data_IF_177286053677
#
_entry.id   IF_177286053677
#
_cell.length_a   1.000
_cell.length_b   1.000
_cell.length_c   1.000
_cell.angle_alpha   90.00
_cell.angle_beta   90.00
_cell.angle_gamma   90.00
#
_symmetry.space_group_name_H-M   'P 1'
#
loop_
_entity.id
_entity.type
_entity.pdbx_description
1 polymer ?
#
# COMPACT_ATOMS: atom_id res chain seq x y z
N UNK A 1 7.00 -16.49 27.55
CA UNK A 1 7.94 -17.68 27.63
C UNK A 1 7.49 -18.58 25.81
N UNK A 2 5.96 -18.42 26.21
CA UNK A 2 5.95 -18.49 24.34
C UNK A 2 6.44 -18.47 23.26
N UNK A 3 6.16 -17.06 23.60
CA UNK A 3 6.63 -16.09 22.21
C UNK A 3 8.55 -16.40 22.34
N UNK A 4 9.24 -16.70 23.17
CA UNK A 4 10.15 -16.94 23.45
C UNK A 4 10.87 -18.18 22.57
N UNK A 5 9.49 -19.58 22.99
CA UNK A 5 10.35 -20.74 22.52
C UNK A 5 9.72 -20.14 21.00
N UNK A 6 8.56 -20.21 20.43
CA UNK A 6 8.55 -19.66 19.17
C UNK A 6 9.57 -18.86 18.34
N UNK A 7 10.44 -17.89 19.11
CA UNK A 7 11.33 -17.20 18.55
C UNK A 7 12.65 -18.57 18.18
N UNK A 8 12.98 -19.36 19.19
CA UNK A 8 13.95 -20.60 19.13
C UNK A 8 13.67 -21.34 18.17
N UNK A 9 12.51 -21.26 17.73
CA UNK A 9 12.22 -22.64 17.03
C UNK A 9 12.16 -21.82 15.36
N UNK A 10 12.16 -20.48 15.42
CA UNK A 10 12.00 -19.91 13.98
C UNK A 10 13.51 -20.12 13.64
N UNK A 11 14.42 -19.95 14.35
CA UNK A 11 15.75 -20.50 14.14
C UNK A 11 16.68 -21.28 14.21
N UNK A 12 15.72 -22.65 14.59
CA UNK A 12 16.15 -23.62 14.66
C UNK A 12 15.92 -24.46 12.83
N UNK A 13 16.37 -25.30 12.25
CA UNK A 13 16.09 -26.38 11.17
C UNK A 13 14.68 -27.35 11.98
N UNK A 14 13.83 -26.65 11.59
CA UNK A 14 12.37 -27.81 11.72
C UNK A 14 11.71 -27.86 10.38
N UNK A 15 10.44 -28.65 10.28
CA UNK A 15 9.78 -28.87 9.32
C UNK A 15 8.71 -27.53 9.32
N UNK A 16 8.55 -27.08 7.75
CA UNK A 16 7.93 -26.45 7.59
C UNK A 16 6.18 -25.89 8.14
N UNK A 17 5.92 -26.90 8.38
CA UNK A 17 4.52 -26.66 9.08
C UNK A 17 4.54 -26.24 10.60
N UNK A 18 5.50 -26.94 11.13
CA UNK A 18 5.64 -26.08 12.68
C UNK A 18 6.52 -24.75 12.21
N UNK A 19 7.29 -24.59 11.04
CA UNK A 19 7.43 -23.18 11.38
C UNK A 19 6.57 -21.88 11.34
N UNK A 20 5.53 -22.27 10.08
CA UNK A 20 4.13 -21.78 10.39
C UNK A 20 3.33 -21.45 11.32
N UNK A 21 3.40 -22.74 11.96
CA UNK A 21 2.27 -22.94 13.03
C UNK A 21 2.93 -22.11 14.56
N UNK A 22 4.61 -22.27 14.61
CA UNK A 22 5.19 -21.01 15.52
C UNK A 22 5.07 -19.59 15.53
N UNK A 23 5.23 -19.16 13.82
CA UNK A 23 5.06 -18.03 13.23
C UNK A 23 3.50 -17.43 13.41
N UNK A 24 2.64 -18.45 13.33
CA UNK A 24 1.42 -17.85 13.59
C UNK A 24 1.08 -17.43 14.87
N UNK A 25 1.66 -18.41 15.66
CA UNK A 25 1.75 -18.46 17.40
C UNK A 25 2.54 -17.26 17.98
N UNK A 26 3.42 -16.82 17.57
CA UNK A 26 4.45 -15.85 17.86
C UNK A 26 3.10 -14.29 17.26
N UNK A 27 2.78 -13.85 15.74
CA UNK A 27 2.65 -12.89 15.18
C UNK A 27 1.08 -13.01 16.40
N UNK A 28 0.56 -13.54 17.58
CA UNK A 28 -1.00 -13.57 17.94
C UNK A 28 -0.39 -13.15 18.83
N UNK A 29 0.71 -13.48 19.69
CA UNK A 29 1.26 -13.14 21.34
C UNK A 29 1.88 -11.77 21.08
N UNK A 30 2.76 -11.26 19.75
CA UNK A 30 2.98 -10.06 20.04
C UNK A 30 2.21 -9.02 19.26
N UNK A 31 0.80 -9.61 18.41
CA UNK A 31 -0.19 -8.97 18.20
C UNK A 31 -0.76 -8.17 19.81
N UNK A 32 -0.99 -9.45 20.55
CA UNK A 32 -1.86 -9.04 21.89
C UNK A 32 -0.87 -8.09 22.72
N UNK A 33 0.89 -8.71 22.97
CA UNK A 33 1.56 -7.60 23.36
C UNK A 33 1.12 -6.16 23.04
N UNK A 34 1.43 -5.47 21.36
CA UNK A 34 1.62 -4.78 20.81
C UNK A 34 0.04 -3.88 21.66
N UNK A 35 -1.37 -4.43 20.93
CA UNK A 35 -2.42 -3.83 21.41
C UNK A 35 -2.38 -3.41 23.02
N UNK A 36 -1.80 -3.98 23.67
CA UNK A 36 -1.49 -3.50 25.47
C UNK A 36 -0.71 -2.38 25.11
N UNK A 37 0.50 -2.30 24.39
CA UNK A 37 1.47 -1.24 24.18
C UNK A 37 0.56 0.42 23.99
N UNK A 38 -0.13 -0.18 22.40
CA UNK A 38 -1.31 1.02 22.33
C UNK A 38 -2.20 1.32 23.23
N UNK A 39 -2.30 0.58 23.68
CA UNK A 39 -3.51 1.23 25.28
C UNK A 39 -3.17 1.78 25.94
N UNK A 40 -1.96 1.55 26.44
CA UNK A 40 -0.88 2.18 27.10
C UNK A 40 -0.54 3.48 27.15
N UNK A 41 0.18 3.74 25.49
CA UNK A 41 0.47 4.79 24.84
C UNK A 41 -0.76 5.74 25.15
N UNK A 42 -1.90 5.29 24.76
CA UNK A 42 -3.79 5.93 25.12
C UNK A 42 -3.47 6.71 26.47
N UNK A 43 -3.30 6.06 27.76
CA UNK A 43 -3.76 6.15 28.75
C UNK A 43 -2.37 7.40 29.26
N UNK A 44 -0.94 7.09 29.01
CA UNK A 44 -0.14 8.19 29.17
C UNK A 44 -0.30 9.43 28.54
N UNK A 45 -0.62 9.43 27.38
CA UNK A 45 -0.88 11.07 26.32
C UNK A 45 -1.85 11.46 26.66
N UNK A 46 -1.70 13.20 27.38
CA UNK A 46 -2.82 14.24 27.80
C UNK A 46 -2.72 14.78 27.18
N UNK A 47 -1.76 14.80 25.79
CA UNK A 47 -2.62 15.91 24.43
C UNK A 47 -2.73 15.38 22.98
N UNK A 48 -3.51 15.05 22.90
CA UNK A 48 -4.60 14.26 22.05
C UNK A 48 -4.00 15.07 20.82
N UNK A 49 -3.36 16.16 20.84
CA UNK A 49 -2.85 17.00 19.17
C UNK A 49 -1.64 16.54 19.06
N UNK A 50 -1.13 15.53 19.09
CA UNK A 50 0.22 15.20 18.36
C UNK A 50 -0.18 13.10 18.15
N UNK A 51 -0.89 12.86 18.25
CA UNK A 51 -0.79 11.31 18.33
C UNK A 51 -0.76 11.04 17.25
N UNK A 52 -1.13 11.64 16.09
CA UNK A 52 -0.19 10.86 14.38
C UNK A 52 1.28 11.22 14.31
N UNK A 53 1.50 12.26 14.68
CA UNK A 53 3.06 12.89 15.21
C UNK A 53 3.77 11.45 15.89
N UNK A 54 3.20 10.76 17.19
CA UNK A 54 3.88 9.81 18.11
C UNK A 54 4.09 8.46 17.26
N UNK A 55 2.74 8.40 16.46
CA UNK A 55 2.47 6.98 16.20
C UNK A 55 3.63 7.11 14.84
N UNK A 56 3.80 8.25 13.98
CA UNK A 56 4.74 8.32 12.71
C UNK A 56 5.79 8.51 13.10
N UNK A 57 6.25 8.97 14.53
CA UNK A 57 7.47 8.96 14.28
C UNK A 57 8.13 7.34 15.29
N UNK A 58 7.28 6.50 16.29
CA UNK A 58 7.29 5.02 16.72
C UNK A 58 7.48 4.50 15.23
N UNK A 59 6.66 4.12 14.72
CA UNK A 59 6.69 3.73 13.46
C UNK A 59 8.06 3.79 11.88
N UNK A 60 8.19 4.54 11.63
CA UNK A 60 9.57 5.04 11.46
C UNK A 60 10.80 4.36 11.97
N UNK A 61 11.13 5.17 13.60
CA UNK A 61 11.99 4.64 14.21
C UNK A 61 12.00 3.06 14.14
N UNK A 62 11.07 2.74 14.25
CA UNK A 62 10.29 0.76 14.31
C UNK A 62 11.37 0.27 13.19
N UNK A 63 10.40 1.03 11.89
CA UNK A 63 11.12 0.19 10.59
C UNK A 63 13.10 0.46 10.40
N UNK A 64 13.46 1.90 10.97
CA UNK A 64 14.74 2.13 11.34
C UNK A 64 15.66 0.92 11.90
N UNK A 65 15.01 0.47 13.11
CA UNK A 65 15.84 -0.79 13.78
C UNK A 65 15.96 -1.79 13.02
N UNK A 66 14.34 -2.03 12.22
CA UNK A 66 14.29 -3.20 11.75
C UNK A 66 15.52 -3.69 10.45
N UNK A 67 15.79 -2.09 9.84
CA UNK A 67 16.73 -1.89 8.66
C UNK A 67 17.76 -2.14 9.16
N UNK A 68 18.04 -1.88 10.27
CA UNK A 68 19.88 -1.60 11.00
C UNK A 68 19.87 -3.37 11.22
N UNK A 69 19.05 -3.64 12.13
CA UNK A 69 18.72 -5.41 12.28
C UNK A 69 18.87 -6.17 11.24
N UNK A 70 18.85 -5.69 10.23
CA UNK A 70 18.51 -6.91 8.85
C UNK A 70 20.24 -6.45 8.01
N UNK A 71 20.78 -5.43 8.77
CA UNK A 71 21.81 -4.95 7.76
C UNK A 71 23.34 -5.29 8.54
N UNK A 72 23.53 -5.48 10.00
CA UNK A 72 24.36 -5.09 10.85
C UNK A 72 24.51 -6.57 11.37
N UNK A 73 23.70 -7.71 11.38
CA UNK A 73 23.36 -8.89 12.16
C UNK A 73 23.35 -10.04 11.33
N UNK A 74 24.17 -10.61 10.76
CA UNK A 74 24.10 -11.44 9.59
C UNK A 74 23.87 -12.67 10.47
N UNK A 75 23.98 -13.02 11.76
CA UNK A 75 24.29 -13.92 12.15
C UNK A 75 22.74 -14.47 13.05
N UNK A 76 22.44 -15.57 12.70
CA UNK A 76 20.80 -16.19 13.24
C UNK A 76 20.75 -16.33 14.82
N UNK A 77 21.81 -16.77 15.17
CA UNK A 77 21.62 -16.67 16.79
C UNK A 77 21.47 -15.23 17.29
N UNK A 78 22.16 -14.48 17.20
CA UNK A 78 22.87 -13.29 17.27
C UNK A 78 21.06 -12.19 17.32
N UNK A 79 20.48 -12.88 15.92
CA UNK A 79 19.19 -11.82 15.94
C UNK A 79 18.07 -12.59 17.11
N UNK A 80 18.15 -14.27 17.12
CA UNK A 80 16.91 -14.22 17.97
C UNK A 80 17.09 -13.74 19.12
N UNK A 81 18.64 -13.85 19.86
CA UNK A 81 19.05 -13.42 21.21
C UNK A 81 18.15 -11.81 21.26
N UNK A 82 18.59 -10.52 20.22
CA UNK A 82 18.33 -9.46 20.40
C UNK A 82 16.85 -9.57 20.26
N UNK A 83 16.08 -10.47 19.39
CA UNK A 83 14.14 -10.39 19.51
C UNK A 83 14.03 -10.18 21.02
N UNK A 84 14.95 -11.29 21.49
CA UNK A 84 14.08 -11.80 22.72
C UNK A 84 14.47 -11.00 23.77
N UNK A 85 15.68 -10.56 23.57
CA UNK A 85 15.67 -9.48 24.59
C UNK A 85 15.11 -8.23 24.34
N UNK A 86 14.64 -7.37 23.63
CA UNK A 86 13.52 -7.02 22.79
C UNK A 86 12.32 -7.27 23.62
N UNK A 87 11.85 -8.44 22.98
CA UNK A 87 10.83 -8.69 23.64
C UNK A 87 10.99 -8.77 25.19
N UNK A 88 11.94 -9.19 26.03
CA UNK A 88 11.85 -9.24 27.28
C UNK A 88 11.82 -7.08 27.98
N UNK A 89 12.54 -6.95 27.54
CA UNK A 89 12.35 -5.24 27.57
C UNK A 89 10.94 -4.77 27.20
N UNK A 90 10.08 -5.43 26.10
CA UNK A 90 8.41 -4.83 26.34
C UNK A 90 8.05 -5.61 27.53
N UNK A 91 8.29 -6.77 27.86
CA UNK A 91 7.45 -7.07 28.88
C UNK A 91 8.10 -6.44 30.16
N UNK A 92 9.07 -6.13 30.37
CA UNK A 92 9.73 -5.33 31.34
C UNK A 92 8.52 -4.24 32.07
N UNK A 93 8.79 -3.20 30.90
CA UNK A 93 8.02 -1.96 30.78
C UNK A 93 6.76 -2.19 30.92
N UNK A 94 5.88 -3.08 30.37
CA UNK A 94 4.27 -3.61 30.75
C UNK A 94 4.37 -3.84 31.80
N UNK A 95 4.98 -4.67 32.60
CA UNK A 95 4.65 -4.85 33.99
C UNK A 95 4.79 -3.87 35.28
N UNK A 96 6.22 -3.13 34.49
CA UNK A 96 6.42 -1.83 35.25
C UNK A 96 5.23 -0.57 35.31
N UNK A 97 4.44 -0.57 34.07
CA UNK A 97 3.45 0.47 34.12
C UNK A 97 2.11 -0.08 35.02
N UNK A 98 1.90 -1.45 34.23
CA UNK A 98 0.94 -2.16 34.90
C UNK A 98 0.70 -2.35 36.65
N UNK A 99 2.20 -2.30 37.52
CA UNK A 99 2.04 -1.85 38.40
C UNK A 99 2.38 -0.20 39.07
N UNK A 100 2.18 0.64 38.33
CA UNK A 100 2.25 1.74 38.40
C UNK A 100 0.44 2.29 38.26
N UNK A 101 0.23 1.55 37.61
CA UNK A 101 -1.38 1.97 37.59
C UNK A 101 -2.32 1.88 38.70
N UNK A 102 -1.64 0.18 39.12
CA UNK A 102 -2.51 -0.25 40.55
C UNK A 102 -1.95 0.60 41.44
N UNK A 103 -1.03 0.67 41.29
CA UNK A 103 -0.29 2.19 42.74
C UNK A 103 -1.31 3.28 42.57
N UNK A 104 -0.83 3.79 41.87
CA UNK A 104 -2.01 5.03 41.34
C UNK A 104 -3.58 4.58 41.88
N UNK A 105 -3.99 3.56 41.82
CA UNK A 105 -5.11 3.23 41.73
C UNK A 105 -5.91 3.11 42.98
N UNK A 106 -5.01 2.38 43.75
CA UNK A 106 -4.88 2.20 45.66
C UNK A 106 -4.99 3.43 46.17
N UNK A 107 -4.34 4.24 45.64
CA UNK A 107 -3.67 6.00 46.63
C UNK A 107 -4.81 6.87 45.93
N UNK A 108 -5.54 6.86 44.73
CA UNK A 108 -7.00 7.19 44.65
C UNK A 108 -8.31 6.77 45.65
N UNK A 109 -8.58 5.56 45.76
CA UNK A 109 -9.23 4.93 46.72
C UNK A 109 -8.92 5.80 48.59
N UNK A 110 -7.55 5.56 48.42
CA UNK A 110 -6.83 5.48 50.20
C UNK A 110 -7.45 7.42 50.00
N UNK A 111 -7.12 8.13 49.47
CA UNK A 111 -7.67 9.37 49.24
C UNK A 111 -9.12 9.74 48.91
N UNK A 112 -9.86 9.25 48.00
CA UNK A 112 -11.18 9.38 48.33
C UNK A 112 -11.64 8.94 49.91
N UNK A 113 -11.41 7.97 50.65
CA UNK A 113 -11.66 7.54 51.81
C UNK A 113 -11.69 8.16 52.80
N UNK A 114 -10.25 9.46 52.74
CA UNK A 114 -9.88 10.46 53.59
C UNK A 114 -10.28 11.50 53.39
N UNK A 115 -11.19 12.16 51.45
CA UNK A 115 -11.57 13.14 51.45
C UNK A 115 -13.26 13.19 51.95
N UNK A 116 -13.42 11.68 51.87
CA UNK A 116 -15.08 11.78 52.61
C UNK A 116 -15.77 12.18 53.70
N UNK A 117 -14.16 12.58 54.63
CA UNK A 117 -14.53 13.00 56.21
C UNK A 117 -14.59 14.09 56.30
N UNK A 118 -14.61 14.95 54.64
CA UNK A 118 -14.84 16.89 55.25
C UNK A 118 -14.86 17.65 53.43
N UNK A 119 -15.85 17.81 53.20
CA UNK A 119 -16.31 19.09 52.51
C UNK A 119 -17.44 18.37 51.34
N UNK A 120 -18.37 18.71 51.22
CA UNK A 120 -19.04 18.81 49.80
C UNK A 120 -18.36 20.10 48.61
N UNK A 121 -17.50 20.00 48.15
CA UNK A 121 -18.04 20.31 46.35
C UNK A 121 -17.20 19.76 45.19
N UNK A 122 -17.69 19.58 44.16
CA UNK A 122 -17.22 19.80 42.77
C UNK A 122 -16.02 18.78 42.21
N UNK A 123 -16.87 17.39 42.53
CA UNK A 123 -15.48 16.36 41.66
C UNK A 123 -15.65 16.76 40.10
N UNK A 124 -14.39 16.50 39.93
CA UNK A 124 -14.54 16.66 37.84
C UNK A 124 -15.04 15.00 37.43
N UNK A 125 -16.36 15.09 37.43
CA UNK A 125 -17.03 14.05 36.74
C UNK A 125 -16.43 13.32 35.10
N UNK A 126 -15.87 12.74 35.11
CA UNK A 126 -15.35 11.96 33.57
C UNK A 126 -16.73 12.02 32.76
N UNK A 127 -16.65 12.44 31.73
CA UNK A 127 -17.98 12.27 31.16
C UNK A 127 -18.17 10.73 30.75
N UNK A 128 -19.41 10.71 31.18
CA UNK A 128 -20.01 9.23 30.72
C UNK A 128 -19.85 9.22 29.28
N UNK A 129 -19.73 7.74 28.72
CA UNK A 129 -18.94 7.61 27.33
C UNK A 129 -20.56 7.36 26.80
N UNK A 130 -20.90 8.24 25.62
CA UNK A 130 -21.50 8.25 24.79
C UNK A 130 -21.78 7.34 23.59
N UNK A 131 -21.94 5.77 24.55
CA UNK A 131 -21.73 4.64 23.71
C UNK A 131 -22.44 4.24 22.49
N UNK A 132 -23.37 5.10 22.17
CA UNK A 132 -24.25 5.21 20.74
C UNK A 132 -23.87 5.54 19.84
N UNK A 133 -22.70 6.93 19.78
CA UNK A 133 -22.29 7.33 18.38
C UNK A 133 -21.32 6.35 17.92
N UNK A 134 -19.98 6.39 18.75
CA UNK A 134 -19.28 5.78 18.31
C UNK A 134 -18.93 4.04 17.61
N UNK A 135 -20.00 3.33 18.02
CA UNK A 135 -20.14 1.91 17.09
C UNK A 135 -20.35 2.13 15.29
N UNK A 136 -21.24 3.00 15.05
CA UNK A 136 -20.90 3.09 13.65
C UNK A 136 -20.19 3.82 13.07
N UNK A 137 -19.57 4.55 13.49
CA UNK A 137 -17.72 5.26 13.21
C UNK A 137 -16.85 3.65 12.96
N UNK A 138 -17.04 3.06 14.28
CA UNK A 138 -16.08 1.95 14.15
C UNK A 138 -15.83 0.83 13.35
N UNK A 139 -17.55 0.91 13.02
CA UNK A 139 -17.88 -0.29 12.14
C UNK A 139 -17.36 -0.03 10.60
N UNK A 140 -17.48 1.42 10.47
CA UNK A 140 -16.96 2.07 9.18
C UNK A 140 -15.55 2.53 8.98
N UNK A 141 -15.25 2.46 9.96
CA UNK A 141 -13.13 2.19 9.51
C UNK A 141 -13.01 1.04 9.32
N UNK A 142 -13.91 0.18 9.79
CA UNK A 142 -13.02 -1.43 10.18
C UNK A 142 -13.31 -1.89 8.42
N UNK A 143 -14.76 -1.19 7.94
CA UNK A 143 -14.48 -1.69 6.87
C UNK A 143 -13.92 -0.80 5.45
N UNK A 144 -13.70 0.63 6.27
CA UNK A 144 -12.44 1.84 5.55
C UNK A 144 -11.09 0.88 5.17
N UNK A 145 -10.80 0.59 6.01
CA UNK A 145 -9.33 0.12 6.38
C UNK A 145 -9.16 -0.98 5.81
N UNK A 146 -10.22 -2.45 5.64
CA UNK A 146 -10.37 -3.97 4.96
C UNK A 146 -10.22 -3.17 3.55
N UNK A 147 -11.20 -2.50 2.81
CA UNK A 147 -10.84 -1.99 1.43
C UNK A 147 -9.66 -1.11 0.82
N UNK A 148 -9.23 -0.29 2.17
CA UNK A 148 -8.09 0.31 1.86
C UNK A 148 -7.23 -0.71 1.32
N UNK A 149 -7.19 -1.76 2.20
CA UNK A 149 -6.02 -2.62 2.15
C UNK A 149 -6.16 -3.69 0.97
N UNK A 150 -7.15 -3.90 0.77
CA UNK A 150 -7.29 -4.34 -1.00
C UNK A 150 -6.83 -3.28 -1.86
N UNK A 151 -6.34 -2.55 -1.75
CA UNK A 151 -5.84 -1.67 -2.85
C UNK A 151 -4.43 -1.61 -2.91
N UNK A 152 -4.20 -1.39 -1.58
CA UNK A 152 -2.67 -1.26 -1.27
C UNK A 152 -2.13 -3.03 -1.22
N UNK A 153 -2.65 -3.95 -1.02
CA UNK A 153 -2.42 -5.07 -1.27
C UNK A 153 -2.46 -5.90 -2.60
N UNK A 154 -2.90 -5.37 -3.22
CA UNK A 154 -2.98 -5.63 -5.12
C UNK A 154 -2.21 -4.56 -5.50
N UNK A 155 -1.33 -3.62 -4.93
CA UNK A 155 -0.50 -2.83 -5.51
C UNK A 155 1.10 -3.61 -4.40
N UNK A 156 1.00 -4.06 -4.09
CA UNK A 156 1.98 -5.07 -3.30
C UNK A 156 2.37 -6.26 -3.49
N UNK A 157 1.21 -7.09 -4.25
CA UNK A 157 1.26 -8.16 -4.76
C UNK A 157 1.89 -7.85 -6.76
N UNK A 158 1.96 -6.77 -7.03
CA UNK A 158 1.90 -6.69 -8.35
C UNK A 158 3.56 -6.44 -8.52
N UNK A 159 3.76 -5.41 -7.60
CA UNK A 159 5.32 -4.85 -7.19
C UNK A 159 6.04 -6.31 -6.40
N UNK A 160 5.56 -7.42 -5.82
CA UNK A 160 6.08 -8.22 -5.33
C UNK A 160 6.21 -9.08 -6.77
N UNK A 161 5.26 -9.39 -7.30
CA UNK A 161 5.22 -10.33 -8.62
C UNK A 161 6.18 -9.92 -9.79
N UNK A 162 6.72 -8.08 -10.19
CA UNK A 162 7.39 -7.49 -10.79
C UNK A 162 8.87 -7.68 -10.15
N UNK A 163 8.93 -8.44 -9.18
CA UNK A 163 10.44 -8.71 -8.35
C UNK A 163 10.61 -10.01 -8.70
N UNK A 164 9.90 -11.07 -7.94
CA UNK A 164 9.85 -12.14 -8.49
C UNK A 164 10.72 -12.85 -9.41
N UNK A 165 10.18 -11.51 -10.75
CA UNK A 165 10.87 -11.85 -12.14
C UNK A 165 12.04 -11.29 -12.52
N UNK A 166 12.35 -10.54 -11.31
CA UNK A 166 13.82 -10.51 -11.16
C UNK A 166 14.18 -8.78 -11.90
N UNK A 167 13.42 -7.97 -11.94
CA UNK A 167 13.45 -6.94 -12.49
C UNK A 167 14.26 -5.36 -11.85
N UNK A 168 14.04 -5.81 -10.67
CA UNK A 168 14.59 -4.73 -9.42
C UNK A 168 15.31 -5.26 -8.25
N UNK A 169 15.99 -5.03 -7.50
CA UNK A 169 15.96 -5.48 -5.46
C UNK A 169 15.19 -4.38 -4.89
N UNK A 170 13.67 -5.20 -3.85
CA UNK A 170 12.94 -4.46 -3.35
C UNK A 170 13.52 -4.13 -2.23
N UNK A 171 14.28 -5.23 -1.97
CA UNK A 171 14.78 -5.50 -0.05
C UNK A 171 15.25 -4.40 0.92
N UNK A 172 16.04 -3.43 -0.17
CA UNK A 172 16.86 -2.75 1.17
C UNK A 172 17.18 -1.23 1.10
N UNK A 173 16.65 -0.29 -0.03
CA UNK A 173 16.59 1.42 0.04
C UNK A 173 15.40 1.14 -0.10
N UNK A 174 14.56 0.76 -0.29
CA UNK A 174 13.04 1.03 -0.20
C UNK A 174 12.23 1.26 1.15
N UNK A 175 12.85 0.09 1.59
CA UNK A 175 12.34 0.27 3.38
C UNK A 175 12.56 1.70 4.11
N UNK A 176 13.75 2.23 3.58
CA UNK A 176 13.87 3.55 4.29
C UNK A 176 13.31 4.65 3.50
N UNK A 177 12.22 4.54 2.60
CA UNK A 177 11.45 5.56 1.94
C UNK A 177 10.00 4.77 2.72
N UNK A 178 9.84 3.82 3.25
CA UNK A 178 8.91 3.22 3.92
C UNK A 178 8.44 4.04 5.62
N UNK A 179 10.04 4.20 6.01
CA UNK A 179 10.68 4.71 7.25
C UNK A 179 10.03 6.39 6.91
N UNK A 180 10.22 7.02 6.25
CA UNK A 180 10.42 7.90 5.83
C UNK A 180 9.36 8.91 5.27
N UNK A 181 7.92 8.01 4.94
CA UNK A 181 6.72 7.92 4.30
C UNK A 181 5.72 7.89 5.91
N UNK A 182 5.65 6.82 6.91
CA UNK A 182 5.68 6.64 7.67
C UNK A 182 5.80 8.37 8.97
N UNK A 183 7.07 8.72 9.06
CA UNK A 183 7.29 9.92 9.95
C UNK A 183 6.43 10.97 8.91
N UNK A 184 6.74 10.87 7.57
CA UNK A 184 6.05 11.95 6.85
C UNK A 184 4.59 11.82 7.84
N UNK A 185 4.04 10.87 7.46
CA UNK A 185 2.51 11.28 7.34
C UNK A 185 2.15 11.54 9.42
N UNK A 186 2.88 11.72 10.05
CA UNK A 186 2.71 11.45 11.30
C UNK A 186 2.71 12.96 11.51
N UNK A 187 3.28 13.64 10.96
CA UNK A 187 3.64 15.64 10.79
C UNK A 187 2.38 15.74 9.99
N UNK A 188 2.21 15.36 8.98
CA UNK A 188 0.86 15.75 8.36
C UNK A 188 -0.54 15.07 8.41
N UNK A 189 -0.59 13.94 8.92
CA UNK A 189 -1.93 14.05 9.34
C UNK A 189 -2.27 14.90 10.80
N UNK A 190 -1.60 15.32 11.74
CA UNK A 190 -1.88 16.26 12.54
C UNK A 190 -1.79 17.54 12.61
N UNK A 191 -2.13 18.28 10.99
CA UNK A 191 -2.30 19.31 10.61
C UNK A 191 -4.17 20.20 10.78
N UNK A 192 -3.67 20.78 11.71
CA UNK A 192 -4.90 21.33 11.98
C UNK A 192 -5.94 20.45 12.66
N UNK A 193 -5.47 19.66 13.57
CA UNK A 193 -5.88 19.19 14.67
C UNK A 193 -6.55 17.89 13.78
N UNK A 194 -5.76 16.96 13.15
CA UNK A 194 -6.42 16.10 12.30
C UNK A 194 -7.78 16.34 11.32
N UNK A 195 -7.84 17.62 10.72
CA UNK A 195 -9.02 17.38 9.58
C UNK A 195 -8.88 17.02 8.70
N UNK A 196 -7.51 17.53 8.23
CA UNK A 196 -7.09 16.72 6.92
C UNK A 196 -6.81 15.47 6.78
N UNK A 197 -7.00 14.96 7.28
CA UNK A 197 -6.17 13.10 7.88
C UNK A 197 -6.80 12.27 6.64
N UNK A 198 -8.19 12.30 6.44
CA UNK A 198 -8.72 11.79 5.44
C UNK A 198 -8.67 12.48 4.06
N UNK A 199 -8.51 13.64 3.58
CA UNK A 199 -8.19 13.82 2.86
C UNK A 199 -7.00 13.28 2.18
N UNK A 200 -5.55 13.61 2.93
CA UNK A 200 -4.57 13.01 2.78
C UNK A 200 -4.32 11.84 2.03
N UNK A 201 -5.35 10.84 3.11
CA UNK A 201 -5.53 9.55 2.41
C UNK A 201 -6.14 9.37 1.42
N UNK A 202 -7.38 10.07 1.32
CA UNK A 202 -7.58 10.05 0.16
C UNK A 202 -6.99 10.44 -1.54
N UNK A 203 -5.77 11.58 -1.12
CA UNK A 203 -4.93 11.54 -2.18
C UNK A 203 -4.09 10.67 -2.28
N UNK A 204 -3.43 9.89 -1.03
CA UNK A 204 -2.55 8.81 -1.27
C UNK A 204 -3.16 7.26 -1.93
N UNK A 205 -4.53 7.12 -1.52
CA UNK A 205 -4.98 6.15 -2.22
C UNK A 205 -5.58 6.41 -3.85
N UNK A 206 -5.49 7.52 -4.21
CA UNK A 206 -5.63 7.80 -5.41
C UNK A 206 -4.95 7.69 -6.34
N UNK A 207 -3.42 8.18 -5.51
CA UNK A 207 -1.86 7.71 -6.22
C UNK A 207 -1.91 6.26 -6.26
N UNK A 208 -1.92 5.30 -5.41
CA UNK A 208 -1.81 4.17 -5.10
C UNK A 208 -2.86 3.42 -6.40
N UNK A 209 -4.04 3.73 -6.29
CA UNK A 209 -4.76 3.08 -7.85
C UNK A 209 -4.56 3.55 -8.78
N UNK A 210 -3.81 4.77 -8.82
CA UNK A 210 -3.52 5.25 -10.76
C UNK A 210 -2.02 4.34 -10.51
N UNK A 211 -1.42 4.27 -9.91
CA UNK A 211 -0.07 3.13 -9.57
C UNK A 211 -0.35 1.88 -9.94
N UNK A 212 -1.09 1.58 -9.70
CA UNK A 212 -2.10 0.10 -10.02
C UNK A 212 -2.21 -0.18 -11.25
N UNK A 213 -2.87 1.21 -11.89
CA UNK A 213 -3.27 1.49 -13.48
C UNK A 213 -1.98 1.35 -14.51
N UNK A 214 -1.28 1.86 -13.85
CA UNK A 214 0.34 2.28 -14.48
C UNK A 214 1.02 1.00 -14.88
N UNK A 215 0.84 0.45 -13.90
CA UNK A 215 1.92 -0.83 -13.79
C UNK A 215 1.25 -2.04 -14.54
N UNK A 216 0.08 -2.31 -14.82
CA UNK A 216 -1.01 -2.68 -15.65
C UNK A 216 -0.75 -2.60 -16.63
N UNK A 217 -0.60 -1.33 -17.72
CA UNK A 217 -0.25 -0.81 -18.85
C UNK A 217 1.03 -0.72 -19.11
N UNK A 218 1.92 -1.24 -18.33
CA UNK A 218 3.47 -1.47 -19.04
C UNK A 218 4.37 0.14 -18.47
N UNK A 219 3.79 0.33 -17.61
CA UNK A 219 4.82 1.66 -16.88
C UNK A 219 5.78 1.42 -15.93
N UNK A 220 6.66 2.33 -15.25
CA UNK A 220 7.59 2.30 -14.93
C UNK A 220 7.28 1.31 -13.67
N UNK A 221 8.25 0.42 -13.19
CA UNK A 221 8.02 -0.65 -11.78
C UNK A 221 8.66 0.07 -11.16
N UNK A 222 9.70 0.83 -11.22
CA UNK A 222 9.93 1.84 -9.93
C UNK A 222 9.21 2.55 -9.34
N UNK A 223 8.29 3.45 -10.61
CA UNK A 223 7.20 4.65 -10.15
C UNK A 223 6.05 3.73 -8.59
N UNK A 224 5.98 2.56 -9.66
CA UNK A 224 4.99 1.80 -8.33
C UNK A 224 6.14 1.54 -7.34
N UNK A 225 6.94 1.21 -7.51
CA UNK A 225 7.86 0.56 -5.97
C UNK A 225 7.68 1.60 -5.13
N UNK A 226 7.81 3.06 -6.01
CA UNK A 226 8.10 4.16 -4.47
C UNK A 226 6.49 4.25 -4.27
N UNK A 227 5.67 4.65 -5.10
CA UNK A 227 4.34 4.65 -4.98
C UNK A 227 4.01 3.82 -3.75
N UNK A 228 4.36 2.55 -3.74
CA UNK A 228 3.85 1.77 -3.02
C UNK A 228 4.41 1.70 -1.60
N UNK A 229 5.79 1.78 -1.37
CA UNK A 229 6.51 2.55 -0.13
C UNK A 229 5.88 3.81 0.23
N UNK A 230 5.55 4.93 -0.20
CA UNK A 230 5.20 5.95 0.26
C UNK A 230 3.72 5.99 0.67
N UNK A 231 3.05 5.20 0.37
CA UNK A 231 1.75 4.90 0.61
C UNK A 231 1.18 3.62 1.78
N UNK A 232 2.11 2.91 1.83
CA UNK A 232 1.98 1.90 2.56
C UNK A 232 2.53 2.33 4.17
N UNK A 233 3.64 3.80 4.18
CA UNK A 233 3.65 4.27 5.03
C UNK A 233 2.85 5.11 6.27
N UNK A 234 2.15 6.09 4.87
CA UNK A 234 0.61 6.47 5.47
C UNK A 234 -0.50 5.98 5.81
N UNK A 235 -0.65 4.93 5.39
CA UNK A 235 -1.73 3.98 5.57
C UNK A 235 -1.92 3.40 6.91
N UNK A 236 -0.23 2.72 7.19
CA UNK A 236 -0.11 1.97 8.73
C UNK A 236 -0.34 3.71 9.54
N UNK A 237 0.28 4.45 9.58
CA UNK A 237 0.01 5.86 10.51
C UNK A 237 -1.28 6.06 10.28
N UNK A 238 -2.52 6.16 9.24
CA UNK A 238 -3.45 6.59 9.33
C UNK A 238 -4.55 5.82 10.25
N UNK A 239 -4.46 4.11 10.12
CA UNK A 239 -5.59 3.33 10.43
C UNK A 239 -4.93 3.29 12.14
N UNK A 240 -3.69 3.44 12.38
CA UNK A 240 -3.23 3.57 14.04
C UNK A 240 -3.80 4.59 14.81
N UNK A 241 -3.60 5.43 14.29
CA UNK A 241 -4.20 7.03 14.72
C UNK A 241 -5.46 7.10 14.77
N UNK A 242 -6.14 6.32 14.13
CA UNK A 242 -7.81 6.38 13.91
C UNK A 242 -8.30 5.39 14.41
N UNK A 243 -7.82 4.34 14.83
CA UNK A 243 -8.34 3.16 15.62
C UNK A 243 -7.91 3.94 17.02
N UNK A 244 -6.86 3.82 17.44
CA UNK A 244 -6.73 4.54 18.83
C UNK A 244 -7.42 6.02 19.19
N UNK A 245 -7.59 7.28 18.59
CA UNK A 245 -8.23 7.88 18.68
C UNK A 245 -10.20 7.30 18.58
N UNK A 246 -10.48 6.51 17.93
CA UNK A 246 -11.77 6.23 18.27
C UNK A 246 -11.68 5.28 19.39
N UNK A 247 -10.97 4.88 20.02
CA UNK A 247 -11.07 3.86 20.89
C UNK A 247 -11.55 4.49 22.41
N UNK A 248 -11.16 5.78 22.27
CA UNK A 248 -11.14 6.25 24.14
C UNK A 248 -12.97 6.16 24.20
N UNK A 249 -13.18 6.31 22.92
CA UNK A 249 -14.85 6.78 23.02
C UNK A 249 -15.91 5.12 22.93
N UNK A 250 -14.65 4.05 23.08
CA UNK A 250 -15.63 2.87 23.63
C UNK A 250 -15.74 2.27 24.53
N UNK A 251 -16.63 1.08 24.78
CA UNK A 251 -16.64 0.39 26.06
C UNK A 251 -15.23 0.14 26.20
N UNK A 252 -14.67 -0.85 25.50
CA UNK A 252 -13.31 -1.30 25.50
C UNK A 252 -11.88 -1.06 25.21
N UNK A 253 -11.47 0.32 25.31
CA UNK A 253 -10.33 1.29 24.57
C UNK A 253 -9.44 -0.11 24.67
N UNK A 254 -8.86 -1.08 25.24
CA UNK A 254 -7.90 -2.05 25.52
C UNK A 254 -8.14 -2.94 23.80
N UNK A 255 -8.97 -3.34 23.70
CA UNK A 255 -9.59 -3.88 22.28
C UNK A 255 -9.10 -3.14 21.21
N UNK A 256 -9.49 -2.06 21.42
CA UNK A 256 -9.57 -1.02 19.78
C UNK A 256 -7.96 -0.57 20.02
N UNK A 257 -7.44 -0.05 20.56
CA UNK A 257 -6.30 0.70 20.42
C UNK A 257 -5.39 0.22 19.68
N UNK A 258 -5.18 -1.20 19.17
CA UNK A 258 -3.99 -1.51 18.61
C UNK A 258 -4.94 -2.66 17.48
N UNK A 259 -6.27 -2.65 17.15
CA UNK A 259 -7.58 -3.37 16.40
C UNK A 259 -7.07 -2.92 14.53
N UNK A 260 -6.33 -1.59 14.83
CA UNK A 260 -6.04 -1.45 12.77
C UNK A 260 -4.88 -2.73 12.57
N UNK A 261 -4.07 -2.92 13.06
CA UNK A 261 -2.94 -4.17 12.37
C UNK A 261 -3.51 -5.26 12.52
N UNK A 262 -4.98 -5.81 12.88
CA UNK A 262 -5.48 -7.14 12.74
C UNK A 262 -6.45 -6.74 11.95
N UNK A 263 -7.40 -6.02 11.72
CA UNK A 263 -8.15 -5.48 10.56
C UNK A 263 -7.63 -5.37 9.39
N UNK A 264 -6.21 -4.40 9.23
CA UNK A 264 -5.45 -4.71 8.09
C UNK A 264 -5.09 -6.11 7.71
N UNK A 265 -4.39 -6.58 8.75
CA UNK A 265 -3.78 -8.25 8.61
C UNK A 265 -5.17 -9.30 7.96
N UNK A 266 -5.93 -8.80 8.62
CA UNK A 266 -7.04 -9.55 8.19
C UNK A 266 -7.52 -9.54 6.44
N UNK A 267 -7.72 -8.18 6.34
CA UNK A 267 -8.36 -7.69 4.95
C UNK A 267 -7.13 -8.30 3.64
N UNK A 268 -5.59 -8.29 4.10
CA UNK A 268 -4.88 -8.80 3.25
C UNK A 268 -4.52 -10.04 2.60
N UNK A 269 -5.17 -10.52 3.65
CA UNK A 269 -5.10 -12.62 3.83
C UNK A 269 -6.95 -12.34 3.11
N UNK A 270 -7.49 -11.96 3.02
CA UNK A 270 -8.64 -12.04 2.49
C UNK A 270 -8.66 -11.79 0.77
N UNK A 271 -7.95 -10.74 0.38
CA UNK A 271 -7.64 -10.24 -0.68
C UNK A 271 -6.59 -11.01 -1.45
N UNK A 272 -5.30 -11.68 -0.96
CA UNK A 272 -4.04 -11.77 -1.42
C UNK A 272 -4.05 -13.02 -2.47
N UNK A 273 -5.40 -14.23 -1.94
CA UNK A 273 -5.66 -15.15 -3.22
C UNK A 273 -6.60 -14.79 -4.09
N UNK A 274 -7.53 -13.79 -3.87
CA UNK A 274 -8.16 -12.74 -5.01
C UNK A 274 -7.16 -12.43 -6.56
N UNK A 275 -6.68 -11.71 -5.41
CA UNK A 275 -5.18 -10.14 -6.50
C UNK A 275 -4.51 -11.68 -6.97
N UNK A 276 -3.96 -12.13 -6.13
CA UNK A 276 -2.58 -13.23 -7.37
C UNK A 276 -3.98 -13.98 -8.06
N UNK A 277 -4.88 -14.31 -8.84
CA UNK A 277 -5.59 -15.23 -8.91
C UNK A 277 -5.85 -14.27 -10.45
N UNK A 278 -6.37 -12.80 -10.35
CA UNK A 278 -6.72 -11.80 -11.30
C UNK A 278 -5.88 -11.42 -11.65
N UNK A 279 -4.10 -11.40 -11.31
CA UNK A 279 -2.79 -10.94 -12.02
C UNK A 279 -2.63 -12.54 -12.69
N UNK A 280 -2.84 -13.56 -12.15
CA UNK A 280 -2.65 -14.81 -13.23
C UNK A 280 -3.29 -14.89 -14.41
N UNK A 281 -4.79 -14.34 -14.31
CA UNK A 281 -5.56 -14.52 -15.59
C UNK A 281 -5.23 -14.06 -16.62
N UNK A 282 -3.92 -13.00 -16.12
CA UNK A 282 -3.22 -12.04 -17.52
C UNK A 282 -4.39 -10.75 -18.24
N UNK A 283 -5.74 -10.43 -17.16
CA UNK A 283 -6.88 -9.76 -17.78
C UNK A 283 -6.57 -7.98 -16.78
N UNK A 284 -5.53 -7.72 -17.48
CA UNK A 284 -5.34 -5.93 -16.72
C UNK A 284 -6.22 -5.31 -16.74
N UNK A 285 -7.01 -5.38 -17.69
CA UNK A 285 -8.15 -4.84 -17.66
C UNK A 285 -9.05 -4.64 -16.60
N UNK A 286 -9.50 -5.89 -16.38
CA UNK A 286 -10.19 -6.87 -15.10
C UNK A 286 -9.96 -5.85 -13.67
N UNK A 287 -8.37 -6.17 -13.58
CA UNK A 287 -7.58 -6.10 -12.47
C UNK A 287 -8.03 -4.52 -12.41
N UNK A 288 -7.73 -3.53 -13.55
CA UNK A 288 -7.30 -2.30 -13.49
C UNK A 288 -9.28 -1.75 -13.07
N UNK A 289 -10.22 -2.44 -13.89
CA UNK A 289 -11.72 -2.06 -13.33
C UNK A 289 -12.11 -2.35 -11.76
N UNK A 290 -11.60 -3.71 -11.75
CA UNK A 290 -11.64 -3.86 -10.10
C UNK A 290 -11.05 -3.04 -9.04
N UNK A 291 -9.86 -2.23 -9.36
CA UNK A 291 -9.24 -1.17 -8.66
C UNK A 291 -9.69 0.28 -8.63
N UNK A 292 -10.56 0.33 -9.64
CA UNK A 292 -11.57 1.95 -10.04
C UNK A 292 -12.56 1.38 -9.29
N UNK A 293 -13.63 0.36 -9.38
CA UNK A 293 -14.43 -0.11 -8.18
C UNK A 293 -14.26 -0.15 -6.78
N UNK A 294 -13.03 -0.54 -6.59
CA UNK A 294 -13.16 -0.54 -4.66
C UNK A 294 -12.47 0.81 -4.39
N UNK A 295 -11.88 2.16 -5.35
CA UNK A 295 -11.66 2.80 -5.13
C UNK A 295 -13.01 4.07 -5.06
N UNK A 296 -13.66 3.94 -6.03
CA UNK A 296 -15.06 4.41 -5.42
C UNK A 296 -15.74 4.22 -4.23
N UNK A 297 -16.01 2.59 -4.09
CA UNK A 297 -16.23 2.29 -2.69
C UNK A 297 -15.45 3.00 -1.85
N UNK A 298 -14.03 2.87 -1.74
CA UNK A 298 -13.63 3.60 -0.58
C UNK A 298 -13.65 5.02 -0.15
N UNK A 299 -14.31 5.82 -1.27
CA UNK A 299 -14.52 7.04 -1.31
C UNK A 299 -15.85 7.30 -1.10
N UNK A 300 -16.75 6.59 -1.27
CA UNK A 300 -17.85 6.71 -0.13
C UNK A 300 -17.59 6.46 1.08
N UNK A 301 -17.25 5.40 1.70
CA UNK A 301 -16.69 5.40 3.13
C UNK A 301 -15.80 6.47 3.70
N UNK A 302 -15.11 6.83 3.20
CA UNK A 302 -14.23 7.74 3.54
C UNK A 302 -15.57 9.19 3.75
N UNK A 303 -16.14 9.38 2.60
CA UNK A 303 -17.02 10.81 2.81
C UNK A 303 -18.21 10.34 4.09
N UNK A 304 -18.60 9.04 3.84
CA UNK A 304 -19.23 8.84 5.17
C UNK A 304 -19.05 9.07 6.43
N UNK A 305 -17.78 8.30 6.47
CA UNK A 305 -16.53 8.54 7.64
C UNK A 305 -16.51 9.92 8.03
N UNK A 306 -16.36 10.36 7.32
CA UNK A 306 -16.09 12.37 7.47
C UNK A 306 -17.30 13.20 8.05
N UNK A 307 -18.22 12.50 7.37
CA UNK A 307 -19.60 13.39 7.98
C UNK A 307 -19.95 12.46 9.52
N UNK A 308 -19.57 11.52 9.98
CA UNK A 308 -20.07 11.04 11.02
C UNK A 308 -19.11 11.40 12.23
N UNK A 309 -18.04 11.61 11.53
CA UNK A 309 -16.82 12.68 12.27
C UNK A 309 -16.58 13.99 12.62
N UNK A 310 -17.50 14.65 11.95
CA UNK A 310 -18.20 15.94 12.10
C UNK A 310 -18.60 16.48 13.52
N UNK A 311 -18.21 17.10 14.22
CA UNK A 311 -19.04 17.60 15.37
C UNK A 311 -20.46 18.49 14.66
N UNK A 312 -21.63 17.57 15.60
CA UNK A 312 -22.74 18.00 14.70
C UNK A 312 -23.20 19.66 14.42
N UNK A 313 -23.53 19.84 13.45
CA UNK A 313 -24.11 20.46 12.99
C UNK A 313 -25.42 19.78 13.27
N UNK A 314 -26.03 20.41 14.69
CA UNK A 314 -27.00 20.08 14.35
C UNK A 314 -28.57 20.69 13.38
N UNK A 315 -29.04 19.66 12.35
CA UNK A 315 -29.99 19.63 11.62
C UNK A 315 -31.01 20.44 12.59
N UNK A 316 -31.39 21.63 12.96
CA UNK A 316 -32.50 22.45 12.51
C UNK A 316 -32.16 22.54 10.86
N UNK A 317 -33.27 22.24 10.30
CA UNK A 317 -34.54 22.06 10.55
C UNK A 317 -35.27 20.98 9.76
N UNK A 318 -36.05 20.42 10.40
CA UNK A 318 -36.73 19.61 9.27
C UNK A 318 -38.34 20.64 9.77
N UNK A 319 -38.92 21.20 8.52
CA UNK A 319 -40.05 22.08 7.92
C UNK A 319 -39.74 22.58 6.47
N UNK A 320 -40.73 21.43 6.00
CA UNK A 320 -41.56 21.90 5.14
C UNK A 320 -41.84 23.17 4.32
N UNK A 321 -41.46 23.28 2.73
CA UNK A 321 -42.03 24.61 2.07
C UNK A 321 -41.66 24.30 0.65
N UNK A 322 -42.54 23.22 -0.28
CA UNK A 322 -42.50 23.44 -1.69
C UNK A 322 -43.35 24.58 -1.83
N UNK A 323 -42.75 25.41 -3.03
CA UNK A 323 -43.62 26.38 -3.76
C UNK A 323 -43.93 27.77 -2.89
N UNK A 324 -43.00 28.71 -3.83
CA UNK A 324 -43.33 29.95 -4.66
C UNK A 324 -42.33 30.72 -4.29
N UNK A 325 -41.42 31.37 -5.02
CA UNK A 325 -40.69 32.83 -5.75
C UNK A 325 -40.42 32.52 -6.96
N UNK A 326 -41.09 32.61 -7.79
CA UNK A 326 -41.37 32.91 -9.28
C UNK A 326 -41.89 34.06 -9.26
N UNK A 327 -41.41 35.28 -9.57
CA UNK A 327 -41.64 36.38 -9.75
C UNK A 327 -40.91 37.78 -9.39
N UNK A 328 -39.74 37.96 -10.03
CA UNK A 328 -39.10 39.28 -10.27
C UNK A 328 -38.57 39.13 -11.90
N UNK A 329 -40.18 39.57 -12.71
CA UNK A 329 -40.35 40.20 -13.88
C UNK A 329 -39.26 40.82 -14.56
N UNK A 330 -38.52 41.16 -15.85
CA UNK A 330 -38.47 41.82 -16.79
C UNK A 330 -37.42 43.13 -15.95
N UNK A 331 -36.22 42.78 -16.82
CA UNK A 331 -35.27 43.86 -17.92
C UNK A 331 -34.20 43.26 -18.68
N UNK A 332 -34.35 42.42 -19.72
CA UNK A 332 -33.47 42.58 -20.82
C UNK A 332 -33.94 41.58 -21.54
N UNK A 333 -34.84 42.02 -22.94
CA UNK A 333 -34.86 41.97 -24.20
C UNK A 333 -33.57 42.56 -24.86
N UNK A 334 -33.03 42.08 -25.75
CA UNK A 334 -33.16 41.10 -27.12
C UNK A 334 -32.30 41.22 -28.22
N UNK A 335 -32.10 40.04 -28.66
CA UNK A 335 -31.71 40.05 -30.23
C UNK A 335 -31.50 38.50 -30.80
N UNK A 336 -32.94 37.49 -31.20
CA UNK A 336 -32.81 37.48 -32.59
C UNK A 336 -31.53 36.75 -33.37
N UNK A 337 -32.02 35.40 -34.31
CA UNK A 337 -32.65 35.00 -34.90
C UNK A 337 -32.95 33.48 -35.22
N UNK A 338 -33.64 32.78 -35.27
CA UNK A 338 -34.05 31.65 -36.14
C UNK A 338 -32.99 31.00 -37.44
N UNK A 339 -32.68 29.59 -37.33
CA UNK A 339 -34.08 28.88 -38.52
C UNK A 339 -32.92 27.73 -38.48
N UNK A 340 -33.33 26.34 -38.18
CA UNK A 340 -34.33 25.15 -38.60
C UNK A 340 -34.14 24.88 -40.31
N UNK A 341 -33.48 23.60 -40.17
CA UNK A 341 -34.06 22.10 -40.75
C UNK A 341 -33.96 22.23 -42.45
N UNK A 342 -33.68 20.88 -42.95
CA UNK A 342 -33.71 20.46 -44.04
C UNK A 342 -32.87 20.27 -45.49
N UNK A 343 -31.94 19.24 -45.37
CA UNK A 343 -32.33 17.88 -45.66
C UNK A 343 -32.39 17.78 -47.56
N UNK A 344 -31.86 16.49 -47.78
CA UNK A 344 -31.76 15.90 -49.11
C UNK A 344 -30.47 15.92 -49.87
N UNK A 345 -30.36 14.72 -50.45
CA UNK A 345 -30.38 13.26 -50.51
C UNK A 345 -29.02 13.21 -51.95
N UNK A 346 -29.20 11.75 -52.21
CA UNK A 346 -28.68 10.90 -53.47
C UNK A 346 -27.64 11.23 -53.83
N UNK A 347 -26.54 10.07 -53.62
CA UNK A 347 -26.33 9.26 -54.63
C UNK A 347 -25.34 9.57 -56.13
N UNK A 348 -24.20 8.61 -56.62
CA UNK A 348 -24.01 7.44 -56.42
C UNK A 348 -22.85 6.90 -57.15
N UNK A 349 -22.22 6.08 -57.37
CA UNK A 349 -21.14 4.79 -57.74
C UNK A 349 -20.29 5.18 -58.90
N UNK A 350 -19.13 4.80 -59.55
CA UNK A 350 -18.93 3.41 -59.06
C UNK A 350 -17.31 3.16 -60.01
N UNK A 351 -16.80 1.92 -59.30
CA UNK A 351 -16.28 0.88 -60.21
C UNK A 351 -14.41 1.31 -60.95
N UNK A 352 -13.70 0.49 -60.97
CA UNK A 352 -13.66 -0.68 -60.86
C UNK A 352 -11.78 -1.29 -60.91
N UNK A 353 -11.29 -2.45 -60.31
CA UNK A 353 -10.67 -3.23 -61.04
C UNK A 353 -9.33 -3.58 -60.50
N UNK A 354 -8.67 -4.43 -60.02
CA UNK A 354 -7.58 -5.62 -60.19
C UNK A 354 -6.26 -5.29 -60.85
N UNK A 355 -5.12 -6.02 -59.79
CA UNK A 355 -4.45 -7.30 -60.38
C UNK A 355 -3.16 -7.46 -59.39
N UNK A 356 -3.18 -8.72 -58.48
CA UNK A 356 -1.29 -9.01 -58.68
C UNK A 356 -1.37 -9.82 -59.41
N UNK A 357 0.64 -9.99 -60.31
CA UNK A 357 1.14 -10.99 -58.99
C UNK A 357 2.61 -10.39 -59.68
N UNK A 358 3.76 -10.51 -59.08
CA UNK A 358 5.23 -11.60 -59.08
C UNK A 358 5.92 -11.94 -57.82
N UNK A 359 6.70 -13.28 -57.68
CA UNK A 359 7.10 -13.26 -57.70
C UNK A 359 8.78 -13.94 -58.24
N UNK A 360 10.12 -13.21 -58.02
CA UNK A 360 11.12 -14.52 -57.80
C UNK A 360 12.25 -14.24 -56.32
N UNK A 361 13.14 -15.61 -56.03
CA UNK A 361 13.85 -16.08 -56.09
C UNK A 361 14.82 -15.21 -54.86
N UNK A 362 15.03 -16.54 -53.97
CA UNK A 362 16.26 -17.28 -53.10
C UNK A 362 17.27 -16.27 -52.99
N UNK A 363 17.94 -15.63 -52.21
CA UNK A 363 18.91 -15.72 -51.55
C UNK A 363 19.40 -16.20 -50.28
N UNK A 364 20.74 -16.27 -50.56
CA UNK A 364 21.13 -16.59 -49.22
C UNK A 364 20.67 -17.26 -47.94
N UNK A 365 20.33 -17.70 -47.08
CA UNK A 365 19.54 -17.42 -45.26
C UNK A 365 20.62 -16.87 -44.85
N UNK A 366 20.97 -15.40 -44.81
CA UNK A 366 21.45 -15.12 -43.48
C UNK A 366 21.10 -15.35 -41.78
N UNK A 367 21.96 -15.45 -41.38
CA UNK A 367 21.51 -15.94 -40.05
C UNK A 367 21.09 -14.59 -39.23
N UNK A 368 19.76 -14.64 -38.94
CA UNK A 368 19.12 -13.45 -38.59
C UNK A 368 19.93 -12.97 -37.57
N UNK A 369 20.54 -13.66 -36.32
CA UNK A 369 21.01 -13.18 -35.31
C UNK A 369 22.27 -12.79 -35.98
N UNK A 370 22.85 -12.89 -36.12
CA UNK A 370 24.37 -12.33 -37.07
C UNK A 370 24.84 -11.02 -37.89
N UNK A 371 23.45 -11.17 -38.59
CA UNK A 371 22.87 -9.65 -39.37
C UNK A 371 22.37 -8.84 -38.48
N UNK A 372 21.41 -9.00 -37.67
CA UNK A 372 20.92 -8.05 -36.25
C UNK A 372 22.59 -7.71 -35.42
N UNK A 373 23.18 -8.84 -35.11
CA UNK A 373 24.38 -8.37 -34.12
C UNK A 373 25.61 -7.12 -34.87
N UNK A 374 25.40 -7.68 -36.15
CA UNK A 374 25.94 -6.73 -37.00
C UNK A 374 25.85 -5.37 -37.27
N UNK A 375 24.62 -4.88 -37.26
CA UNK A 375 23.09 -3.79 -37.13
C UNK A 375 23.57 -2.80 -36.76
N UNK A 376 23.69 -3.89 -35.46
CA UNK A 376 23.65 -3.25 -33.44
C UNK A 376 25.06 -2.82 -32.79
N UNK A 377 26.08 -3.04 -33.99
CA UNK A 377 27.49 -3.29 -33.37
C UNK A 377 27.75 -3.91 -32.15
N UNK A 378 26.87 -5.14 -32.23
CA UNK A 378 27.04 -6.17 -30.52
C UNK A 378 28.30 -6.62 -30.78
N UNK A 379 29.40 -6.31 -29.40
CA UNK A 379 30.35 -7.40 -29.42
C UNK A 379 30.50 -8.49 -29.36
N UNK A 380 31.26 -9.90 -29.29
CA UNK A 380 31.25 -10.87 -28.98
C UNK A 380 30.47 -11.50 -27.95
N UNK A 381 30.74 -10.79 -26.89
CA UNK A 381 30.42 -10.78 -25.52
C UNK A 381 29.13 -10.44 -25.05
N UNK A 382 28.85 -9.56 -26.30
CA UNK A 382 27.17 -8.97 -26.18
C UNK A 382 26.36 -9.65 -26.97
N UNK A 383 26.53 -10.73 -27.68
CA UNK A 383 26.26 -11.37 -28.64
C UNK A 383 26.04 -12.91 -27.93
N UNK A 384 26.62 -13.25 -26.92
CA UNK A 384 26.82 -14.51 -26.28
C UNK A 384 25.93 -14.06 -25.10
N UNK A 385 25.49 -12.73 -24.46
CA UNK A 385 24.05 -12.30 -23.52
C UNK A 385 23.10 -12.53 -24.73
N UNK A 386 22.79 -11.53 -25.61
CA UNK A 386 21.62 -11.06 -26.34
C UNK A 386 21.18 -12.37 -26.74
N UNK A 387 22.04 -13.57 -27.01
CA UNK A 387 21.24 -15.30 -27.57
C UNK A 387 20.75 -15.50 -26.67
N UNK A 388 21.13 -15.69 -24.82
CA UNK A 388 20.78 -16.20 -23.82
C UNK A 388 19.20 -15.37 -23.54
N UNK A 389 19.06 -13.70 -23.53
CA UNK A 389 18.13 -13.03 -23.36
C UNK A 389 16.91 -13.26 -24.59
N UNK A 390 17.53 -13.75 -25.91
CA UNK A 390 16.61 -13.82 -26.88
C UNK A 390 15.63 -15.05 -26.77
N UNK A 391 16.41 -16.64 -26.96
CA UNK A 391 16.40 -17.85 -27.16
C UNK A 391 16.14 -18.37 -25.39
N UNK A 392 15.87 -17.71 -24.48
CA UNK A 392 15.73 -18.18 -23.43
C UNK A 392 15.01 -17.49 -22.90
N UNK A 393 14.23 -18.12 -21.38
CA UNK A 393 13.33 -17.75 -20.36
C UNK A 393 14.61 -17.27 -18.84
N UNK A 394 15.87 -17.67 -19.01
CA UNK A 394 16.62 -17.41 -17.63
C UNK A 394 16.66 -16.19 -17.26
N UNK A 395 16.34 -16.39 -16.17
CA UNK A 395 16.96 -14.72 -14.86
C UNK A 395 18.48 -14.91 -15.44
N UNK A 396 18.77 -13.39 -15.01
CA UNK A 396 20.22 -12.26 -15.40
C UNK A 396 20.96 -13.15 -14.67
N UNK A 397 21.08 -14.16 -12.91
CA UNK A 397 21.52 -14.95 -12.30
C UNK A 397 21.91 -16.15 -13.48
N UNK A 398 20.83 -16.74 -14.07
CA UNK A 398 21.23 -18.56 -14.71
C UNK A 398 21.86 -17.91 -16.07
N UNK A 399 21.77 -16.25 -16.35
CA UNK A 399 23.14 -16.51 -17.83
C UNK A 399 24.04 -15.94 -17.24
N UNK A 400 24.38 -15.44 -15.97
CA UNK A 400 25.49 -14.93 -15.89
C UNK A 400 26.48 -16.16 -15.14
N UNK A 401 25.71 -17.63 -14.72
CA UNK A 401 26.04 -18.38 -14.23
C UNK A 401 26.19 -19.42 -15.18
N UNK A 402 25.76 -19.72 -16.57
CA UNK A 402 25.79 -20.04 -17.92
C UNK A 402 26.96 -19.45 -18.87
N UNK A 403 27.12 -18.19 -18.74
CA UNK A 403 28.42 -17.92 -19.49
C UNK A 403 29.74 -17.13 -18.51
N UNK A 404 29.54 -17.99 -17.64
CA UNK A 404 30.43 -17.99 -16.18
C UNK A 404 31.11 -16.68 -16.16
N UNK A 405 30.15 -15.44 -15.75
CA UNK A 405 30.49 -14.15 -15.38
C UNK A 405 29.76 -13.84 -14.17
N UNK A 406 30.14 -12.49 -13.62
CA UNK A 406 29.73 -12.14 -12.69
C UNK A 406 28.40 -11.91 -12.85
N UNK A 407 27.05 -11.53 -11.86
CA UNK A 407 25.90 -10.93 -12.34
C UNK A 407 26.19 -9.46 -12.80
N UNK A 408 27.24 -8.95 -11.72
CA UNK A 408 27.36 -7.31 -12.63
C UNK A 408 27.94 -7.43 -13.81
N UNK A 409 28.79 -7.78 -13.79
CA UNK A 409 29.00 -7.78 -15.46
C UNK A 409 28.20 -8.13 -16.31
N UNK A 410 27.26 -9.52 -16.47
CA UNK A 410 26.26 -9.70 -17.12
C UNK A 410 25.36 -8.38 -17.22
N UNK A 411 24.90 -8.10 -16.32
CA UNK A 411 24.04 -6.57 -16.05
C UNK A 411 24.35 -5.26 -17.02
N UNK A 412 26.05 -5.13 -16.64
CA UNK A 412 26.81 -4.26 -17.39
C UNK A 412 26.76 -4.69 -19.48
N UNK A 413 26.80 -5.89 -19.18
CA UNK A 413 25.91 -5.96 -21.35
C UNK A 413 24.79 -5.91 -21.81
N UNK A 414 23.81 -6.02 -20.80
CA UNK A 414 22.22 -5.92 -21.01
C UNK A 414 22.30 -4.59 -21.04
N UNK A 415 22.64 -3.84 -20.18
CA UNK A 415 22.58 -2.25 -20.54
C UNK A 415 23.15 -1.70 -21.30
N UNK A 416 24.39 -2.50 -21.70
CA UNK A 416 24.82 -1.90 -23.30
C UNK A 416 24.44 -2.39 -24.66
N UNK A 417 23.39 -3.57 -24.56
CA UNK A 417 23.00 -3.87 -25.42
C UNK A 417 21.73 -3.17 -25.47
N UNK A 418 20.83 -2.82 -24.45
CA UNK A 418 19.76 -1.94 -24.53
C UNK A 418 19.69 -0.88 -25.01
N UNK A 419 20.84 0.14 -24.74
CA UNK A 419 21.28 1.37 -25.38
C UNK A 419 21.57 1.11 -26.52
N UNK A 420 22.54 0.33 -27.25
CA UNK A 420 22.61 -0.13 -28.51
C UNK A 420 21.82 -0.42 -29.24
N UNK A 421 20.09 -0.84 -28.72
CA UNK A 421 19.40 -1.27 -29.87
C UNK A 421 17.89 -0.17 -29.28
N UNK A 422 18.20 0.18 -28.76
CA UNK A 422 16.97 1.44 -28.16
C UNK A 422 16.01 0.65 -27.09
N UNK A 423 16.27 -0.18 -26.90
CA UNK A 423 15.49 -1.13 -25.95
C UNK A 423 15.65 -0.77 -23.94
N UNK A 424 13.83 -0.67 -23.56
CA UNK A 424 14.41 -0.51 -22.45
C UNK A 424 13.99 -1.95 -21.00
N UNK A 425 13.62 -2.83 -21.54
CA UNK A 425 13.64 -4.21 -21.36
C UNK A 425 13.68 -5.55 -22.31
N UNK A 426 13.58 -6.71 -21.38
CA UNK A 426 13.91 -8.08 -22.03
C UNK A 426 12.85 -7.79 -23.35
N UNK A 427 11.90 -7.83 -23.04
CA UNK A 427 10.62 -7.84 -23.95
C UNK A 427 10.97 -6.47 -25.30
N UNK A 428 10.85 -5.56 -24.89
CA UNK A 428 11.52 -4.41 -25.66
C UNK A 428 12.44 -4.75 -27.05
N UNK A 429 13.70 -5.93 -26.13
CA UNK A 429 14.70 -6.15 -27.24
C UNK A 429 14.00 -6.85 -27.80
N UNK A 430 13.36 -7.98 -27.42
CA UNK A 430 12.58 -8.93 -28.12
C UNK A 430 11.75 -8.71 -29.14
N UNK A 431 11.06 -7.52 -28.72
CA UNK A 431 10.00 -7.34 -29.78
C UNK A 431 11.08 -6.34 -30.88
N UNK A 432 11.88 -5.67 -30.67
CA UNK A 432 12.94 -4.87 -31.63
C UNK A 432 13.52 -5.84 -32.53
N UNK A 433 14.23 -7.29 -31.69
CA UNK A 433 14.42 -8.13 -32.91
C UNK A 433 13.16 -8.75 -33.82
N UNK A 434 12.60 -9.25 -33.51
CA UNK A 434 11.39 -9.90 -34.36
C UNK A 434 10.80 -8.65 -35.48
N UNK A 435 10.57 -7.48 -35.16
CA UNK A 435 10.19 -6.59 -35.89
C UNK A 435 11.53 -6.70 -37.13
N UNK A 436 12.44 -5.95 -36.59
CA UNK A 436 13.99 -6.04 -37.28
C UNK A 436 14.19 -7.36 -38.35
N UNK A 437 13.78 -8.33 -37.84
CA UNK A 437 13.54 -9.95 -38.38
C UNK A 437 13.08 -9.68 -40.02
N UNK A 438 11.34 -8.98 -39.53
CA UNK A 438 10.11 -9.30 -39.88
C UNK A 438 10.76 -7.86 -41.62
N UNK A 439 11.83 -7.13 -41.10
CA UNK A 439 11.53 -5.59 -42.47
C UNK A 439 12.67 -6.45 -42.97
N UNK A 440 13.85 -7.05 -42.60
CA UNK A 440 15.20 -7.86 -43.23
C UNK A 440 14.99 -8.73 -43.85
N UNK A 441 14.20 -9.54 -43.57
CA UNK A 441 14.34 -11.44 -44.35
C UNK A 441 12.81 -11.50 -44.61
#
# INVERSE_FOLDING_TARGET
MLAIVCFVILGSPVPPGLLTAAGMLLFLVLGIFGSAVHYHFLCEISDEKYFARMVGISYGFAILLQFLNNSLISSAPAEQLLLCAALLFIIFFLFRFQHLEASRSSQMQDTEACAASGSTDSQHKLPAPSASGALPQLVLLIFLVIFMTCIFSTLDNTVTLGHADGTMDIGQWPRVLLACSGLAAGFLFDLHNRRFMNLIMYCIMMLSTLSVAILQLGGSFLIGLIVFYLSSGFFVVFFTTSFLALSEDTRCPRLWAGMGRAVNNAGAALVSNLSLSLIASNSSITLIITALVLFATVSILIAAYSMLNAPGVQTETGGTMTHKMQAACEANSSHNTKAALGNDSSASTASDISSDPDYPQNTPNADPFSTFSTAFSLTDREQSVFDQLVNTEKSIQEIADSLFISRRTCQRYITSIYEKVGAKSRMGLYQSYIEWQRKNL
#
